data_IF_946584339322
#
_entry.id   IF_946584339322
#
_cell.length_a   1.000
_cell.length_b   1.000
_cell.length_c   1.000
_cell.angle_alpha   90.00
_cell.angle_beta   90.00
_cell.angle_gamma   90.00
#
_symmetry.space_group_name_H-M   'P 1'
#
loop_
_entity.id
_entity.type
_entity.pdbx_description
1 polymer ?
#
# COMPACT_ATOMS: atom_id res chain seq x y z
N UNK A 1 14.00 8.52 35.25
CA UNK A 1 13.04 9.87 35.06
C UNK A 1 12.05 9.83 34.54
N UNK A 2 12.20 9.21 33.50
CA UNK A 2 10.84 8.98 32.65
C UNK A 2 10.26 7.93 32.80
N UNK A 3 10.64 6.49 33.91
CA UNK A 3 9.92 5.68 33.95
C UNK A 3 8.51 5.77 35.09
N UNK A 4 9.21 7.51 36.39
CA UNK A 4 7.77 7.27 36.90
C UNK A 4 6.20 8.17 36.16
N UNK A 5 6.76 9.04 35.08
CA UNK A 5 5.67 9.27 34.31
C UNK A 5 4.65 8.38 33.56
N UNK A 6 5.17 7.51 33.26
CA UNK A 6 4.04 5.91 32.50
C UNK A 6 3.50 5.70 33.74
N UNK A 7 3.66 5.37 34.80
CA UNK A 7 3.29 4.99 35.96
C UNK A 7 2.10 5.54 36.65
N UNK A 8 2.59 6.96 36.60
CA UNK A 8 1.67 8.10 37.17
C UNK A 8 0.29 8.17 36.44
N UNK A 9 0.71 8.04 34.99
CA UNK A 9 -0.73 8.11 33.95
C UNK A 9 -1.59 7.13 34.22
N UNK A 10 -0.92 6.31 34.13
CA UNK A 10 -2.34 4.52 34.97
C UNK A 10 -3.02 4.76 35.86
N UNK A 11 -2.69 5.82 36.96
CA UNK A 11 -3.01 5.74 38.00
C UNK A 11 -4.49 6.75 38.20
N UNK A 12 -4.33 7.88 37.09
CA UNK A 12 -5.39 9.03 36.94
C UNK A 12 -6.84 8.44 36.23
N UNK A 13 -6.27 7.25 35.19
CA UNK A 13 -7.61 6.49 34.66
C UNK A 13 -8.54 5.64 35.55
N UNK A 14 -8.53 5.19 36.84
CA UNK A 14 -8.81 4.41 37.79
C UNK A 14 -10.06 5.29 38.23
N UNK A 15 -10.59 6.75 38.17
CA UNK A 15 -11.36 7.13 39.74
C UNK A 15 -12.37 7.72 38.63
N UNK A 16 -12.77 6.91 37.65
CA UNK A 16 -14.05 7.65 36.77
C UNK A 16 -15.08 6.86 36.68
N UNK A 17 -15.66 6.33 37.91
CA UNK A 17 -16.72 5.10 37.44
C UNK A 17 -18.17 5.84 37.67
N UNK A 18 -18.46 6.13 35.69
CA UNK A 18 -19.57 6.75 36.14
C UNK A 18 -20.42 5.62 35.85
N UNK A 19 -21.37 5.45 36.75
CA UNK A 19 -22.43 4.53 36.85
C UNK A 19 -23.69 4.60 35.66
N UNK A 20 -23.47 3.14 34.85
CA UNK A 20 -24.35 2.53 33.73
C UNK A 20 -25.29 2.19 34.16
N UNK A 21 -26.42 3.13 33.53
CA UNK A 21 -27.71 2.73 33.73
C UNK A 21 -27.86 1.45 32.65
N UNK A 22 -28.15 0.78 33.11
CA UNK A 22 -28.27 -0.94 32.09
C UNK A 22 -29.58 -1.26 31.73
N UNK A 23 -29.92 -0.20 30.95
CA UNK A 23 -31.18 -0.47 29.63
C UNK A 23 -30.87 -1.64 28.88
N UNK A 24 -31.87 -2.77 29.23
CA UNK A 24 -32.41 -4.41 28.66
C UNK A 24 -32.80 -4.22 27.83
N UNK A 25 -31.74 -4.12 26.68
CA UNK A 25 -32.57 -3.89 25.03
C UNK A 25 -32.50 -5.61 24.69
N UNK A 26 -33.63 -6.24 24.63
CA UNK A 26 -34.23 -7.41 24.33
C UNK A 26 -34.20 -7.78 22.77
N UNK A 27 -33.35 -8.29 22.15
CA UNK A 27 -32.85 -8.87 21.10
C UNK A 27 -33.51 -10.11 20.44
N UNK A 28 -34.57 -9.95 19.62
CA UNK A 28 -35.38 -10.84 19.10
C UNK A 28 -34.91 -12.21 18.37
N UNK A 29 -34.07 -13.39 19.20
CA UNK A 29 -33.74 -14.46 18.18
C UNK A 29 -34.74 -14.69 17.35
N UNK A 30 -33.81 -15.06 16.37
CA UNK A 30 -34.48 -15.27 14.82
C UNK A 30 -33.75 -17.15 14.71
N UNK A 31 -34.67 -18.23 14.62
CA UNK A 31 -34.45 -19.51 14.40
C UNK A 31 -33.81 -19.67 13.41
N UNK A 32 -32.84 -20.84 13.45
CA UNK A 32 -31.89 -20.82 12.22
C UNK A 32 -32.30 -21.45 10.99
N UNK A 33 -32.24 -21.28 9.82
CA UNK A 33 -32.80 -21.68 8.63
C UNK A 33 -31.76 -23.09 8.44
N UNK A 34 -32.03 -24.38 8.80
CA UNK A 34 -31.83 -24.83 7.88
C UNK A 34 -31.72 -25.21 6.29
N UNK A 35 -30.39 -24.71 5.74
CA UNK A 35 -29.93 -24.90 4.18
C UNK A 35 -29.80 -26.31 4.07
N UNK A 36 -30.59 -27.33 3.72
CA UNK A 36 -30.17 -28.26 2.97
C UNK A 36 -29.47 -28.45 1.81
N UNK A 37 -27.84 -28.88 2.06
CA UNK A 37 -27.00 -28.93 0.90
C UNK A 37 -27.26 -30.42 0.43
N UNK A 38 -27.94 -29.69 -1.07
CA UNK A 38 -28.09 -31.37 -2.20
C UNK A 38 -26.78 -31.24 -2.66
N UNK A 39 -26.18 -32.58 -2.22
CA UNK A 39 -24.57 -33.00 -2.68
C UNK A 39 -25.57 -34.18 -4.18
N UNK A 40 -25.53 -33.22 -5.37
CA UNK A 40 -26.42 -34.11 -6.24
C UNK A 40 -25.37 -33.64 -7.67
N UNK A 41 -24.05 -34.35 -7.90
CA UNK A 41 -24.01 -34.79 -9.07
C UNK A 41 -22.84 -34.45 -10.04
N UNK A 42 -21.99 -35.18 -10.65
CA UNK A 42 -21.42 -34.79 -12.04
C UNK A 42 -20.22 -34.35 -12.42
N UNK A 43 -18.80 -34.49 -11.77
CA UNK A 43 -17.62 -34.25 -12.38
C UNK A 43 -17.97 -34.59 -14.30
N UNK A 44 -18.40 -33.61 -15.11
CA UNK A 44 -18.23 -34.38 -16.23
C UNK A 44 -16.58 -33.68 -16.52
N UNK A 45 -15.93 -34.47 -16.99
CA UNK A 45 -14.82 -34.56 -17.63
C UNK A 45 -15.08 -34.43 -19.09
N UNK A 46 -14.42 -32.68 -19.47
CA UNK A 46 -14.73 -32.32 -21.24
C UNK A 46 -13.50 -32.92 -21.57
N UNK A 47 -13.38 -33.92 -22.31
CA UNK A 47 -11.95 -34.33 -23.12
C UNK A 47 -11.67 -33.51 -24.28
N UNK A 48 -10.66 -33.37 -24.25
CA UNK A 48 -9.78 -32.33 -25.32
C UNK A 48 -9.69 -33.32 -26.86
N UNK A 49 -10.18 -32.73 -27.63
CA UNK A 49 -9.50 -33.14 -29.14
C UNK A 49 -9.62 -31.96 -30.01
N UNK A 50 -8.29 -31.95 -30.54
CA UNK A 50 -7.60 -31.11 -31.75
C UNK A 50 -8.57 -31.47 -32.60
N UNK A 51 -8.81 -30.65 -33.49
CA UNK A 51 -8.81 -30.69 -35.07
C UNK A 51 -8.65 -29.23 -35.60
N UNK A 52 -7.84 -29.47 -36.50
CA UNK A 52 -7.28 -28.48 -37.26
C UNK A 52 -7.88 -28.63 -38.86
N UNK A 53 -8.41 -28.02 -39.29
CA UNK A 53 -8.51 -27.45 -40.97
C UNK A 53 -9.25 -26.15 -41.17
N UNK A 54 -8.01 -25.52 -41.63
CA UNK A 54 -8.04 -23.94 -41.87
C UNK A 54 -9.03 -23.99 -43.62
N UNK A 55 -10.10 -23.27 -43.83
CA UNK A 55 -10.23 -22.49 -44.91
C UNK A 55 -10.23 -21.49 -45.12
N UNK A 56 -9.55 -21.09 -46.03
CA UNK A 56 -9.04 -19.98 -46.53
C UNK A 56 -10.25 -18.79 -47.15
N UNK A 57 -10.38 -17.89 -46.68
CA UNK A 57 -12.13 -17.62 -46.73
C UNK A 57 -11.82 -15.78 -47.37
N UNK A 58 -12.46 -15.29 -48.97
CA UNK A 58 -11.82 -14.50 -49.65
C UNK A 58 -11.78 -12.95 -48.24
N UNK A 59 -10.92 -12.59 -48.56
CA UNK A 59 -11.06 -11.14 -48.23
C UNK A 59 -11.82 -9.93 -48.62
N UNK A 60 -13.00 -9.78 -47.65
CA UNK A 60 -13.64 -8.44 -47.62
C UNK A 60 -12.74 -7.52 -47.37
N UNK A 61 -12.68 -6.37 -48.35
CA UNK A 61 -12.53 -5.54 -47.90
C UNK A 61 -13.12 -4.39 -46.86
N UNK A 62 -13.26 -3.99 -45.78
CA UNK A 62 -14.15 -3.34 -44.73
C UNK A 62 -13.94 -1.98 -45.51
N UNK A 63 -15.09 -1.48 -46.37
CA UNK A 63 -15.23 0.29 -46.38
C UNK A 63 -15.17 0.76 -44.95
N UNK A 64 -13.88 1.69 -45.16
CA UNK A 64 -13.81 2.45 -44.05
C UNK A 64 -14.60 3.37 -43.82
N UNK A 65 -16.20 3.33 -43.20
CA UNK A 65 -16.80 4.42 -42.64
C UNK A 65 -15.89 5.08 -42.09
N UNK A 66 -15.70 6.75 -42.17
CA UNK A 66 -15.04 7.34 -41.48
C UNK A 66 -16.08 7.91 -40.39
N UNK A 67 -16.30 7.11 -39.41
CA UNK A 67 -17.01 7.64 -37.96
C UNK A 67 -16.54 9.19 -37.82
N UNK A 68 -17.07 9.93 -38.14
CA UNK A 68 -17.51 11.28 -38.03
C UNK A 68 -17.26 11.83 -36.10
N UNK A 69 -15.97 11.43 -35.71
CA UNK A 69 -16.51 11.66 -34.02
C UNK A 69 -16.86 12.91 -33.89
N UNK A 70 -18.45 12.47 -33.44
CA UNK A 70 -19.18 13.53 -32.63
C UNK A 70 -18.83 13.46 -31.47
N UNK A 71 -17.97 14.84 -31.78
CA UNK A 71 -17.72 15.12 -29.98
C UNK A 71 -18.99 15.57 -29.14
N UNK A 72 -19.29 15.08 -28.40
CA UNK A 72 -20.11 15.80 -27.66
C UNK A 72 -19.91 16.69 -26.45
N UNK A 73 -19.44 17.79 -27.26
CA UNK A 73 -19.31 19.07 -26.44
C UNK A 73 -20.42 18.90 -25.68
N UNK A 74 -20.21 18.50 -24.36
CA UNK A 74 -20.84 18.96 -23.17
C UNK A 74 -20.25 20.40 -22.60
N UNK A 75 -21.03 21.50 -23.44
CA UNK A 75 -20.95 22.71 -23.06
C UNK A 75 -20.91 23.00 -21.52
N UNK A 76 -20.57 22.59 -20.70
CA UNK A 76 -20.50 23.55 -19.48
C UNK A 76 -19.77 25.14 -19.63
N UNK A 77 -21.01 25.59 -20.10
CA UNK A 77 -21.07 27.29 -20.14
C UNK A 77 -19.60 27.94 -19.70
N UNK A 78 -18.90 27.41 -19.84
CA UNK A 78 -17.07 28.12 -20.13
C UNK A 78 -17.75 29.68 -20.16
N UNK A 79 -17.74 30.32 -18.56
CA UNK A 79 -18.24 31.70 -18.30
C UNK A 79 -16.82 32.70 -18.90
N UNK A 80 -16.66 33.16 -20.74
CA UNK A 80 -16.10 34.26 -21.33
C UNK A 80 -16.37 35.58 -20.94
N UNK A 81 -16.09 35.38 -19.40
CA UNK A 81 -15.70 36.87 -18.90
C UNK A 81 -14.26 36.92 -19.09
N UNK A 82 -13.87 38.23 -18.69
CA UNK A 82 -12.40 38.94 -18.06
C UNK A 82 -12.13 37.95 -17.15
N UNK A 83 -10.95 37.01 -16.75
CA UNK A 83 -10.95 36.33 -15.40
C UNK A 83 -10.43 37.20 -14.64
N UNK A 84 -11.22 38.10 -13.73
CA UNK A 84 -10.60 38.67 -12.49
C UNK A 84 -9.53 37.72 -12.29
N UNK A 85 -8.93 37.93 -11.26
CA UNK A 85 -8.62 36.94 -10.24
C UNK A 85 -9.27 36.98 -8.95
N UNK A 86 -9.87 35.40 -9.02
CA UNK A 86 -10.89 35.17 -8.06
C UNK A 86 -9.71 35.59 -6.41
N UNK A 87 -10.51 36.70 -5.63
CA UNK A 87 -9.86 36.91 -4.19
C UNK A 87 -9.88 35.88 -3.54
N UNK A 88 -8.83 36.18 -3.06
CA UNK A 88 -8.39 34.99 -1.48
C UNK A 88 -9.51 34.43 -0.86
N UNK A 89 -10.36 34.87 -0.61
CA UNK A 89 -12.00 35.00 0.16
C UNK A 89 -12.90 34.24 -0.92
N UNK A 90 -12.88 33.99 -2.10
CA UNK A 90 -13.82 33.73 -3.26
C UNK A 90 -13.35 32.25 -4.07
N UNK A 91 -11.96 32.10 -3.62
CA UNK A 91 -11.00 30.97 -4.29
C UNK A 91 -10.28 30.82 -3.32
N UNK A 92 -10.11 30.19 -2.03
CA UNK A 92 -9.47 29.68 -1.04
C UNK A 92 -8.31 28.61 -1.44
N UNK A 93 -8.34 27.73 -2.63
CA UNK A 93 -7.87 26.92 -3.06
C UNK A 93 -6.84 27.21 -4.28
N UNK A 94 -6.92 28.18 -4.49
CA UNK A 94 -6.53 28.99 -5.45
C UNK A 94 -6.85 28.32 -6.76
N UNK A 95 -7.96 27.57 -7.23
CA UNK A 95 -8.33 26.38 -8.05
C UNK A 95 -9.14 27.10 -9.40
N UNK A 96 -9.03 28.43 -9.55
CA UNK A 96 -9.97 29.05 -10.65
C UNK A 96 -10.67 29.09 -10.83
N UNK A 97 -11.58 28.87 -9.74
CA UNK A 97 -13.39 28.57 -9.67
C UNK A 97 -13.53 27.25 -10.18
N UNK A 98 -12.64 25.98 -10.29
CA UNK A 98 -12.84 24.86 -10.68
C UNK A 98 -13.45 24.04 -9.92
N UNK A 99 -14.62 22.95 -9.80
CA UNK A 99 -15.65 22.73 -9.52
C UNK A 99 -14.57 21.40 -8.81
N UNK A 100 -14.27 21.18 -7.84
CA UNK A 100 -13.35 19.93 -7.26
C UNK A 100 -14.48 19.20 -6.62
N UNK A 101 -14.17 18.15 -6.71
CA UNK A 101 -15.57 16.87 -6.24
C UNK A 101 -14.51 16.58 -4.23
N UNK A 102 -14.89 15.76 -4.13
CA UNK A 102 -14.48 15.07 -2.85
C UNK A 102 -13.02 14.49 -3.23
N UNK A 103 -12.08 14.57 -2.42
CA UNK A 103 -10.80 14.58 -2.44
C UNK A 103 -10.65 12.61 -1.97
N UNK A 104 -11.00 11.58 -2.82
CA UNK A 104 -11.62 9.94 -2.36
C UNK A 104 -10.54 9.79 -3.99
N UNK A 105 -9.79 8.84 -3.49
CA UNK A 105 -9.18 7.51 -3.93
C UNK A 105 -10.24 6.89 -4.75
N UNK A 106 -9.72 7.05 -6.90
CA UNK A 106 -10.96 5.74 -6.75
C UNK A 106 -10.15 4.07 -6.44
N UNK A 107 -9.43 3.91 -5.75
CA UNK A 107 -9.23 2.52 -5.21
C UNK A 107 -10.10 2.50 -4.46
N UNK A 108 -10.87 3.41 -3.65
CA UNK A 108 -12.12 3.10 -2.76
C UNK A 108 -13.61 3.01 -3.51
N UNK A 109 -13.58 3.69 -4.78
CA UNK A 109 -14.84 3.46 -5.78
C UNK A 109 -15.03 1.63 -5.95
N UNK A 110 -16.44 1.13 -6.34
CA UNK A 110 -16.54 -0.12 -6.03
C UNK A 110 -16.18 -0.66 -7.36
N UNK A 111 -15.56 -1.85 -7.29
CA UNK A 111 -15.05 -2.51 -8.17
C UNK A 111 -16.02 -3.06 -9.29
N UNK A 112 -16.84 -2.91 -8.88
CA UNK A 112 -18.11 -4.23 -9.42
C UNK A 112 -19.35 -3.30 -10.10
N UNK A 113 -19.37 -2.27 -10.09
CA UNK A 113 -19.99 -0.69 -10.46
C UNK A 113 -19.97 -0.70 -12.51
N UNK A 114 -21.08 -0.53 -12.91
CA UNK A 114 -21.23 -0.78 -14.55
C UNK A 114 -20.42 0.93 -14.78
N UNK A 115 -18.99 1.11 -14.60
CA UNK A 115 -17.99 2.22 -14.61
C UNK A 115 -18.44 2.25 -16.68
N UNK A 116 -18.26 2.98 -16.50
CA UNK A 116 -17.85 3.95 -18.62
C UNK A 116 -16.47 3.17 -18.94
N UNK A 117 -15.48 3.34 -18.09
CA UNK A 117 -13.96 3.57 -17.88
C UNK A 117 -13.95 2.07 -16.53
N UNK A 118 -13.70 1.49 -17.03
CA UNK A 118 -13.93 0.28 -16.09
C UNK A 118 -12.13 -0.01 -15.42
N UNK A 119 -11.04 0.94 -16.14
CA UNK A 119 -9.60 0.88 -15.71
C UNK A 119 -9.69 1.53 -14.23
N UNK A 120 -10.34 2.79 -14.78
CA UNK A 120 -10.02 4.02 -14.00
C UNK A 120 -11.53 4.04 -12.49
N UNK A 121 -12.47 3.37 -13.27
CA UNK A 121 -13.35 3.18 -12.40
C UNK A 121 -14.41 4.62 -12.37
N UNK A 122 -14.34 5.08 -13.63
CA UNK A 122 -15.37 6.39 -13.93
C UNK A 122 -15.88 6.38 -15.28
N UNK A 123 -16.98 7.53 -14.89
CA UNK A 123 -17.82 7.48 -15.62
C UNK A 123 -17.82 8.88 -17.03
N UNK A 124 -18.10 8.75 -17.72
CA UNK A 124 -18.14 9.79 -18.82
C UNK A 124 -18.67 11.28 -18.34
N UNK A 125 -17.49 12.51 -18.44
CA UNK A 125 -18.35 13.84 -17.97
C UNK A 125 -18.65 13.86 -16.62
N UNK A 126 -17.98 13.03 -15.44
CA UNK A 126 -18.16 12.79 -14.23
C UNK A 126 -16.87 14.48 -14.13
N UNK A 127 -17.30 15.60 -13.15
CA UNK A 127 -15.79 15.82 -12.54
C UNK A 127 -14.69 15.36 -12.22
N UNK A 128 -13.81 15.73 -12.32
CA UNK A 128 -12.32 15.15 -12.00
C UNK A 128 -11.72 15.82 -11.05
N UNK A 129 -11.00 15.11 -9.70
CA UNK A 129 -10.46 15.64 -8.60
C UNK A 129 -9.24 16.95 -9.44
N UNK A 130 -8.61 18.05 -8.77
CA UNK A 130 -7.03 18.24 -9.45
C UNK A 130 -6.07 17.72 -9.16
N UNK A 131 -5.86 17.01 -7.91
CA UNK A 131 -5.12 15.96 -7.77
C UNK A 131 -5.25 14.54 -8.44
N UNK A 132 -6.46 14.43 -9.58
CA UNK A 132 -6.45 13.10 -10.01
C UNK A 132 -5.38 12.59 -10.40
N UNK A 133 -4.07 12.78 -11.16
CA UNK A 133 -3.07 11.94 -10.62
C UNK A 133 -2.06 11.14 -9.44
N UNK A 134 -2.57 11.60 -8.37
CA UNK A 134 -2.43 11.21 -6.96
C UNK A 134 -3.78 10.13 -6.92
N UNK A 135 -4.61 10.86 -6.98
CA UNK A 135 -6.38 10.08 -6.79
C UNK A 135 -6.47 8.60 -7.55
N UNK A 136 -5.77 8.74 -8.22
CA UNK A 136 -5.96 7.88 -9.83
C UNK A 136 -5.67 6.40 -9.76
N UNK A 137 -6.63 5.09 -10.28
CA UNK A 137 -6.09 4.00 -10.14
C UNK A 137 -4.79 3.84 -10.19
N UNK A 138 -3.57 4.25 -11.06
CA UNK A 138 -2.31 4.17 -10.78
C UNK A 138 -1.34 4.71 -10.13
N UNK A 139 -2.02 5.30 -9.00
CA UNK A 139 -1.19 5.96 -8.05
C UNK A 139 -0.94 4.79 -6.85
N UNK A 140 -0.08 5.13 -5.85
CA UNK A 140 0.72 4.12 -4.68
C UNK A 140 -0.90 3.68 -3.97
N UNK A 141 -0.83 1.96 -3.67
CA UNK A 141 -2.47 1.92 -3.13
C UNK A 141 -2.17 2.42 -1.92
N UNK A 142 -3.48 2.98 -1.19
CA UNK A 142 -4.11 3.17 0.45
C UNK A 142 -4.14 2.22 1.06
N UNK A 143 -3.56 1.92 2.08
CA UNK A 143 -3.93 0.77 2.45
C UNK A 143 -4.92 0.95 3.74
N UNK A 144 -6.11 0.25 3.98
CA UNK A 144 -7.01 0.33 5.18
C UNK A 144 -6.85 -0.67 6.54
N UNK A 145 -6.00 -1.89 6.46
CA UNK A 145 -5.91 -2.33 7.42
C UNK A 145 -5.24 -1.86 8.87
N UNK A 146 -4.50 -0.89 8.69
CA UNK A 146 -3.48 -0.81 9.65
C UNK A 146 -3.69 0.99 9.74
N UNK A 147 -3.60 1.64 10.77
CA UNK A 147 -3.38 2.79 10.76
C UNK A 147 -1.50 2.86 10.52
N UNK A 148 -1.24 4.11 9.49
CA UNK A 148 0.32 4.01 9.58
C UNK A 148 0.91 3.94 10.44
N UNK A 149 0.75 4.90 11.71
CA UNK A 149 1.61 5.23 13.01
C UNK A 149 1.94 3.78 13.66
N UNK A 150 0.81 2.89 13.36
CA UNK A 150 0.87 1.49 14.40
C UNK A 150 1.47 0.51 13.64
N UNK A 151 1.46 0.55 12.04
CA UNK A 151 2.38 -0.25 11.37
C UNK A 151 4.03 0.30 11.07
N UNK A 152 4.27 1.21 11.20
CA UNK A 152 5.84 1.80 11.08
C UNK A 152 6.32 1.58 12.80
N UNK A 153 5.27 1.65 13.94
CA UNK A 153 5.36 0.93 14.94
C UNK A 153 6.02 -0.32 15.17
N UNK A 154 5.13 -1.31 14.85
CA UNK A 154 5.34 -2.69 15.20
C UNK A 154 6.32 -3.34 13.69
N UNK A 155 6.56 -2.37 12.96
CA UNK A 155 7.25 -2.86 11.67
C UNK A 155 9.17 -2.15 12.37
N UNK A 156 8.90 -1.21 12.65
CA UNK A 156 9.99 -1.09 13.72
C UNK A 156 10.65 -1.59 14.53
N UNK A 157 9.58 -2.49 15.81
CA UNK A 157 9.92 -3.22 16.97
C UNK A 157 10.24 -4.49 15.86
N UNK A 158 9.66 -5.38 15.09
CA UNK A 158 10.03 -6.03 14.42
C UNK A 158 11.83 -5.85 13.82
N UNK A 159 12.22 -4.88 13.23
CA UNK A 159 13.37 -5.19 12.96
C UNK A 159 14.26 -4.61 14.07
N UNK A 160 13.89 -3.63 14.93
CA UNK A 160 14.73 -4.05 16.34
C UNK A 160 15.16 -5.02 17.26
N UNK A 161 13.64 -5.95 17.04
CA UNK A 161 14.09 -7.24 17.50
C UNK A 161 14.81 -8.40 16.57
N UNK A 162 14.66 -8.39 15.71
CA UNK A 162 15.74 -9.29 15.10
C UNK A 162 17.23 -8.38 14.80
N UNK A 163 17.13 -7.85 14.44
CA UNK A 163 19.04 -7.60 14.23
C UNK A 163 18.90 -7.22 15.77
N UNK A 164 18.63 -6.54 17.13
CA UNK A 164 19.17 -6.65 18.14
C UNK A 164 19.70 -7.46 18.93
N UNK A 165 18.53 -9.37 18.47
CA UNK A 165 18.80 -10.60 18.99
C UNK A 165 20.11 -10.91 17.69
N UNK A 166 20.51 -10.73 16.89
CA UNK A 166 21.66 -11.40 15.62
C UNK A 166 22.64 -10.38 16.77
N UNK A 167 22.60 -9.11 17.19
CA UNK A 167 23.76 -8.20 17.64
C UNK A 167 23.83 -8.91 19.47
N UNK A 168 22.96 -9.45 20.04
CA UNK A 168 23.22 -9.80 20.97
C UNK A 168 24.04 -11.00 20.85
N UNK A 169 23.67 -12.07 20.03
CA UNK A 169 24.19 -13.68 19.83
C UNK A 169 25.72 -13.33 18.85
N UNK A 170 26.10 -12.36 18.26
CA UNK A 170 27.42 -12.47 18.07
C UNK A 170 28.33 -11.72 18.89
N UNK A 171 27.45 -10.62 19.93
CA UNK A 171 28.49 -10.45 20.89
C UNK A 171 28.69 -11.80 21.95
N UNK A 172 27.64 -12.35 22.26
CA UNK A 172 28.26 -13.44 23.43
C UNK A 172 28.43 -14.65 22.96
N UNK A 173 28.70 -15.40 21.32
CA UNK A 173 29.94 -16.20 20.74
C UNK A 173 30.31 -15.52 19.67
N UNK A 174 31.48 -14.90 20.71
CA UNK A 174 32.76 -14.11 19.25
C UNK A 174 33.72 -15.60 18.97
N UNK A 175 33.31 -16.98 19.10
CA UNK A 175 34.60 -17.56 18.93
C UNK A 175 34.23 -17.93 17.64
N UNK A 176 35.21 -18.03 16.76
CA UNK A 176 36.20 -18.46 15.58
C UNK A 176 36.73 -20.06 15.54
N UNK A 177 36.00 -20.43 15.10
CA UNK A 177 37.17 -22.38 15.09
C UNK A 177 38.43 -22.28 13.90
N UNK A 178 38.51 -20.87 13.54
CA UNK A 178 39.91 -20.84 12.52
C UNK A 178 41.03 -19.83 13.38
N UNK A 179 42.17 -20.24 13.48
CA UNK A 179 43.12 -19.60 13.95
C UNK A 179 43.43 -18.28 13.21
N UNK A 180 43.64 -17.15 13.38
CA UNK A 180 44.04 -16.16 12.70
C UNK A 180 45.24 -16.13 11.43
N UNK A 181 44.92 -15.54 10.39
CA UNK A 181 46.28 -16.08 9.41
C UNK A 181 47.54 -15.04 9.73
N UNK A 182 48.66 -15.68 10.15
CA UNK A 182 49.74 -14.83 10.79
C UNK A 182 51.06 -14.86 9.15
N UNK A 183 51.38 -13.95 9.33
CA UNK A 183 52.69 -13.78 8.40
C UNK A 183 53.78 -13.43 8.92
N UNK A 184 55.19 -13.95 8.71
CA UNK A 184 56.27 -13.45 8.96
C UNK A 184 56.59 -12.19 9.35
N UNK A 185 57.12 -11.58 10.31
CA UNK A 185 57.11 -10.47 10.69
C UNK A 185 56.24 -8.90 10.75
N UNK A 186 54.85 -9.76 10.78
CA UNK A 186 53.72 -8.74 10.38
C UNK A 186 53.18 -8.40 9.12
N UNK A 187 54.11 -8.47 8.04
CA UNK A 187 54.38 -7.39 6.91
C UNK A 187 54.67 -6.32 6.95
N UNK A 188 55.70 -5.87 8.21
CA UNK A 188 56.39 -4.63 8.77
C UNK A 188 56.75 -4.14 7.16
N UNK A 189 57.70 -4.78 6.83
CA UNK A 189 58.28 -3.95 5.66
C UNK A 189 57.29 -3.98 4.28
N UNK A 190 56.41 -4.82 4.23
CA UNK A 190 55.66 -4.59 2.54
C UNK A 190 54.47 -3.22 3.19
N UNK A 191 53.74 -3.50 4.62
CA UNK A 191 52.83 -2.07 4.76
C UNK A 191 53.18 -1.15 4.86
N UNK A 192 54.34 -0.59 4.82
CA UNK A 192 54.72 0.71 5.22
C UNK A 192 55.73 1.11 6.33
N UNK A 193 55.86 0.10 7.00
CA UNK A 193 57.43 0.05 8.04
C UNK A 193 56.64 0.32 9.18
N UNK A 194 57.67 0.93 10.08
CA UNK A 194 56.81 0.21 11.74
C UNK A 194 56.09 1.61 12.38
N UNK A 195 55.60 2.46 11.49
CA UNK A 195 54.34 3.28 12.00
C UNK A 195 52.89 2.38 11.26
N UNK A 196 53.03 1.93 10.22
CA UNK A 196 51.88 1.34 9.34
C UNK A 196 50.92 0.56 10.32
N UNK A 197 50.32 0.06 10.62
CA UNK A 197 48.83 -1.01 11.06
C UNK A 197 49.30 -2.21 10.70
N UNK A 198 50.43 -3.32 11.08
CA UNK A 198 50.85 -4.71 10.58
C UNK A 198 50.00 -5.27 10.64
N UNK A 199 50.19 -6.89 10.17
CA UNK A 199 49.03 -8.18 10.04
C UNK A 199 49.73 -8.56 11.03
N UNK A 200 49.06 -9.54 11.41
CA UNK A 200 48.86 -10.73 12.58
C UNK A 200 50.46 -11.40 12.61
N UNK A 201 51.41 -11.34 13.29
CA UNK A 201 52.88 -11.97 13.37
C UNK A 201 52.12 -13.20 14.56
N UNK A 202 53.51 -14.51 14.08
CA UNK A 202 52.96 -15.16 14.77
C UNK A 202 53.89 -14.95 16.26
N UNK A 203 52.80 -15.36 17.54
CA UNK A 203 52.96 -15.28 18.88
C UNK A 203 52.10 -13.93 19.40
N UNK A 204 51.47 -13.30 18.47
CA UNK A 204 49.94 -12.55 18.91
C UNK A 204 49.44 -13.41 19.63
N UNK A 205 48.67 -12.44 20.81
CA UNK A 205 47.87 -12.76 21.50
C UNK A 205 46.37 -12.82 20.72
N UNK A 206 45.66 -13.70 20.93
CA UNK A 206 44.62 -14.80 20.84
C UNK A 206 43.42 -13.63 20.86
#
# INVERSE_FOLDING_TARGET
>A
MLLSFAVQKLRAEEGSTKKLHLLRVEIPRRPPRTIAINCGGSFKMFSRRIAAARPLRASIIPRQTTLISQRCASQAAAHSGPVLPLTDIEDPNMNGGYINPPRIKRQFRDPNADWWDKQERRNYGEPVHEDNDILGIFSPEEYTHQKVGTAGFQFGLFILSVLGLCTVVGMMYPDKQSAPREFEGGLERELGGPTAVRARAAGDPL
#
